data_IF_103639688406
#
_entry.id   IF_103639688406
#
_cell.length_a   1.000
_cell.length_b   1.000
_cell.length_c   1.000
_cell.angle_alpha   90.00
_cell.angle_beta   90.00
_cell.angle_gamma   90.00
#
_symmetry.space_group_name_H-M   'P 1'
#
loop_
_entity.id
_entity.type
_entity.pdbx_description
1 polymer ?
#
# COMPACT_ATOMS: atom_id res chain seq x y z
N UNK A 1 -8.68 12.73 -10.92
CA UNK A 1 -8.69 11.02 -11.51
C UNK A 1 -7.79 10.98 -12.78
N UNK A 2 -7.55 9.45 -12.84
CA UNK A 2 -6.27 8.87 -13.85
C UNK A 2 -6.86 7.40 -13.99
N UNK A 3 -6.62 6.63 -14.61
CA UNK A 3 -6.89 5.03 -15.13
C UNK A 3 -5.55 4.55 -14.43
N UNK A 4 -5.38 3.90 -13.90
CA UNK A 4 -4.51 3.09 -13.78
C UNK A 4 -3.46 2.90 -14.66
N UNK A 5 -3.55 2.76 -15.91
CA UNK A 5 -2.83 2.76 -16.88
C UNK A 5 -2.08 4.20 -17.36
N UNK A 6 -2.63 5.30 -16.54
CA UNK A 6 -2.41 6.74 -16.37
C UNK A 6 -2.65 7.76 -17.65
N UNK A 7 -3.85 6.83 -18.42
CA UNK A 7 -4.96 7.41 -19.29
C UNK A 7 -5.73 8.59 -18.80
N UNK A 8 -6.43 9.36 -19.16
CA UNK A 8 -8.08 10.24 -18.88
C UNK A 8 -7.49 10.80 -17.61
N UNK A 9 -6.37 11.36 -17.03
CA UNK A 9 -6.02 12.88 -15.80
C UNK A 9 -7.14 13.59 -16.21
N UNK A 10 -7.43 13.71 -15.46
CA UNK A 10 -8.33 14.98 -14.72
C UNK A 10 -7.97 15.81 -13.41
N UNK A 11 -7.82 17.01 -13.70
CA UNK A 11 -7.94 17.44 -12.40
C UNK A 11 -9.21 17.62 -11.73
N UNK A 12 -9.18 17.40 -10.24
CA UNK A 12 -10.62 17.14 -9.19
C UNK A 12 -10.96 18.82 -8.89
N UNK A 13 -10.28 19.64 -8.41
CA UNK A 13 -10.27 20.95 -7.67
C UNK A 13 -8.59 21.31 -7.40
N UNK A 14 -9.07 22.69 -7.50
CA UNK A 14 -7.18 23.52 -7.51
C UNK A 14 -7.29 24.48 -7.01
N UNK A 15 -6.45 25.11 -6.90
CA UNK A 15 -6.54 26.91 -5.90
C UNK A 15 -5.62 26.65 -4.47
N UNK A 16 -4.57 27.93 -4.11
CA UNK A 16 -4.34 27.63 -3.43
C UNK A 16 -5.19 27.95 -1.99
N UNK A 17 -6.02 29.21 -1.80
CA UNK A 17 -7.14 29.34 -1.27
C UNK A 17 -8.01 28.11 -0.84
N UNK A 18 -7.90 26.62 -1.74
CA UNK A 18 -9.05 25.69 -1.62
C UNK A 18 -8.19 24.85 -1.23
N UNK A 19 -6.94 24.32 -1.50
CA UNK A 19 -6.29 23.10 -1.15
C UNK A 19 -4.87 23.93 -0.26
N UNK A 20 -4.69 24.53 0.56
CA UNK A 20 -3.37 25.59 0.74
C UNK A 20 -2.16 24.63 0.67
N UNK A 21 -2.28 23.01 1.66
CA UNK A 21 -0.90 22.32 1.96
C UNK A 21 -1.80 21.20 1.96
N UNK A 22 -1.83 20.05 1.18
CA UNK A 22 -2.27 18.68 1.40
C UNK A 22 -1.09 17.95 1.85
N UNK A 23 -1.57 16.67 3.11
CA UNK A 23 -0.29 15.98 3.05
C UNK A 23 -1.14 14.38 2.66
N UNK A 24 -1.86 14.17 3.29
CA UNK A 24 -2.59 12.64 3.24
C UNK A 24 -4.22 13.04 2.70
N UNK A 25 -4.27 12.10 1.93
CA UNK A 25 -5.90 11.84 1.23
C UNK A 25 -6.14 10.73 1.08
N UNK A 26 -7.70 10.63 1.06
CA UNK A 26 -7.98 9.12 1.30
C UNK A 26 -9.79 9.78 -0.04
N UNK A 27 -10.33 8.72 -0.26
CA UNK A 27 -11.03 8.50 -1.02
C UNK A 27 -12.48 7.77 0.00
N UNK A 28 -13.61 8.00 -0.32
CA UNK A 28 -14.96 6.59 0.22
C UNK A 28 -16.18 7.60 -0.42
N UNK A 29 -17.12 7.00 -1.05
CA UNK A 29 -18.38 7.62 -1.33
C UNK A 29 -18.52 8.45 -1.96
N UNK A 30 -17.32 9.31 -3.09
CA UNK A 30 -17.48 10.09 -3.98
C UNK A 30 -17.13 11.57 -3.24
N UNK A 31 -15.91 11.83 -1.64
CA UNK A 31 -15.78 12.20 -1.10
C UNK A 31 -14.60 11.87 -1.35
N UNK A 32 -13.04 13.14 -1.48
CA UNK A 32 -12.35 13.32 -1.27
C UNK A 32 -11.89 13.99 0.25
N UNK A 33 -11.33 13.18 1.06
CA UNK A 33 -10.90 13.28 2.53
C UNK A 33 -9.51 13.93 2.58
N UNK A 34 -8.95 15.17 2.78
CA UNK A 34 -7.25 14.73 2.88
C UNK A 34 -6.77 15.71 4.20
N UNK A 35 -5.61 15.85 4.56
CA UNK A 35 -5.40 16.17 6.35
C UNK A 35 -4.58 17.69 5.01
N UNK A 36 -4.89 18.52 6.00
CA UNK A 36 -4.45 20.49 5.66
C UNK A 36 -3.66 20.92 6.86
N UNK A 37 -2.36 20.71 6.71
CA UNK A 37 -1.24 21.49 7.32
C UNK A 37 -1.52 22.96 7.86
N UNK A 38 -2.07 23.88 6.78
CA UNK A 38 -2.24 25.02 7.11
C UNK A 38 -3.15 25.61 8.14
N UNK A 39 -4.28 24.41 7.95
CA UNK A 39 -4.90 24.67 9.15
C UNK A 39 -5.48 23.66 9.85
N UNK A 40 -4.10 23.00 10.57
CA UNK A 40 -4.33 21.66 11.12
C UNK A 40 -5.62 20.95 11.06
N UNK A 41 -6.42 20.31 10.36
CA UNK A 41 -7.47 20.40 9.84
C UNK A 41 -7.96 18.95 9.06
N UNK A 42 -8.65 18.22 9.03
CA UNK A 42 -9.33 17.25 8.12
C UNK A 42 -10.55 17.63 7.58
N UNK A 43 -10.44 17.93 6.43
CA UNK A 43 -11.02 18.52 5.11
C UNK A 43 -11.57 17.14 4.30
N UNK A 44 -13.11 17.57 3.79
CA UNK A 44 -14.00 16.62 2.72
C UNK A 44 -14.52 17.51 1.81
N UNK A 45 -14.30 17.27 0.72
CA UNK A 45 -15.33 17.53 -0.51
C UNK A 45 -15.77 16.77 -1.42
N UNK A 46 -16.72 17.03 -2.26
CA UNK A 46 -17.12 15.95 -3.30
C UNK A 46 -15.76 16.03 -4.09
N UNK A 47 -15.80 14.76 -4.60
CA UNK A 47 -14.27 14.70 -5.59
C UNK A 47 -14.30 15.08 -6.78
N UNK A 48 -15.32 15.35 -7.57
CA UNK A 48 -15.55 15.39 -9.11
C UNK A 48 -15.84 16.82 -9.35
N UNK A 49 -16.18 18.32 -7.91
CA UNK A 49 -16.59 18.97 -8.59
C UNK A 49 -15.60 20.12 -7.40
N UNK A 50 -15.24 19.53 -6.07
CA UNK A 50 -14.90 20.13 -4.49
C UNK A 50 -16.00 20.98 -4.17
N UNK A 51 -17.21 20.63 -4.35
CA UNK A 51 -18.24 21.42 -3.78
C UNK A 51 -18.64 20.86 -2.16
N UNK A 52 -19.48 21.19 -1.87
CA UNK A 52 -19.77 20.45 -0.11
C UNK A 52 -18.63 20.08 0.37
N UNK A 53 -17.38 21.20 0.55
CA UNK A 53 -16.03 21.60 1.34
C UNK A 53 -16.53 21.76 2.48
N UNK A 54 -16.41 21.29 3.75
CA UNK A 54 -16.60 21.30 5.15
C UNK A 54 -15.39 20.16 5.85
N UNK A 55 -15.41 20.74 7.42
CA UNK A 55 -14.30 19.94 8.53
C UNK A 55 -15.07 19.07 8.77
N UNK A 56 -14.11 18.05 8.98
CA UNK A 56 -14.64 16.20 9.70
C UNK A 56 -13.57 17.04 11.37
N UNK A 57 -12.46 17.37 11.24
CA UNK A 57 -11.95 17.82 12.22
C UNK A 57 -11.16 19.02 12.32
N UNK A 58 -11.84 19.97 12.98
CA UNK A 58 -10.73 21.05 13.08
C UNK A 58 -9.86 21.18 13.79
N UNK A 59 -9.20 22.39 14.16
CA UNK A 59 -7.89 22.66 14.53
C UNK A 59 -8.08 22.32 16.11
N UNK A 60 -7.87 20.62 16.24
CA UNK A 60 -7.97 20.73 17.77
C UNK A 60 -6.81 19.52 18.26
N UNK A 61 -6.50 19.36 16.94
CA UNK A 61 -4.61 18.10 17.00
C UNK A 61 -3.98 19.29 16.12
N UNK A 62 -2.91 19.25 17.35
CA UNK A 62 -1.55 19.70 16.55
C UNK A 62 -0.95 19.66 15.17
N UNK A 63 -1.18 18.55 14.91
CA UNK A 63 -1.04 18.23 13.32
C UNK A 63 -1.60 17.23 13.32
N UNK A 64 -2.32 17.17 11.97
CA UNK A 64 -2.94 15.78 11.29
C UNK A 64 -2.48 15.51 9.92
N UNK A 65 -1.39 14.24 10.21
CA UNK A 65 -0.31 13.90 9.26
C UNK A 65 -0.88 13.13 8.15
N UNK A 66 -1.31 11.83 8.77
CA UNK A 66 -2.32 11.25 7.76
C UNK A 66 -3.62 10.83 7.88
N UNK A 67 -4.42 10.45 6.78
CA UNK A 67 -5.50 10.00 6.56
C UNK A 67 -5.86 8.28 6.23
N UNK A 68 -6.57 7.61 6.89
CA UNK A 68 -6.87 6.43 6.21
C UNK A 68 -8.34 5.68 6.58
N UNK A 69 -9.08 5.29 5.52
CA UNK A 69 -10.35 4.95 5.52
C UNK A 69 -10.46 3.58 6.00
N UNK A 70 -11.15 3.36 7.30
CA UNK A 70 -11.19 1.54 6.84
C UNK A 70 -12.79 1.26 7.19
N UNK A 71 -12.90 0.82 5.87
CA UNK A 71 -14.73 0.43 5.51
C UNK A 71 -14.69 -1.13 4.85
N UNK A 72 -15.49 -2.23 4.80
CA UNK A 72 -15.32 -3.03 4.10
C UNK A 72 -15.33 -3.38 2.69
N UNK A 73 -16.14 -2.05 2.07
CA UNK A 73 -16.65 -1.74 0.75
C UNK A 73 -15.00 -1.56 0.13
N UNK A 74 -13.63 -1.12 0.75
CA UNK A 74 -12.90 -0.75 0.51
C UNK A 74 -11.89 -2.12 0.42
N UNK A 75 -12.29 -2.95 1.03
CA UNK A 75 -11.55 -4.18 1.33
C UNK A 75 -12.32 -5.36 1.03
N UNK A 76 -12.82 -5.42 -0.67
CA UNK A 76 -13.15 -6.93 -1.16
C UNK A 76 -12.44 -7.93 -0.75
N UNK A 77 -13.49 -8.91 -0.55
CA UNK A 77 -12.58 -10.45 -0.17
C UNK A 77 -12.72 -10.80 -1.48
N UNK A 78 -11.28 -11.49 -1.62
CA UNK A 78 -10.82 -11.85 -2.58
C UNK A 78 -9.84 -13.15 -2.78
N UNK A 79 -10.06 -14.27 -2.95
CA UNK A 79 -9.23 -15.44 -3.06
C UNK A 79 -7.93 -14.68 -2.70
N UNK A 80 -7.20 -15.70 -2.05
CA UNK A 80 -5.67 -15.02 -1.67
C UNK A 80 -5.22 -16.62 -2.32
N UNK A 81 -4.31 -16.43 -3.38
CA UNK A 81 -3.73 -17.90 -4.06
C UNK A 81 -2.32 -18.01 -3.16
N UNK A 82 -2.03 -17.20 -2.21
CA UNK A 82 -0.87 -17.90 -1.10
C UNK A 82 -1.39 -18.09 0.49
N UNK A 83 -2.86 -18.44 0.31
CA UNK A 83 -3.52 -17.99 1.35
C UNK A 83 -3.36 -20.17 1.82
N UNK A 84 -2.98 -21.12 0.85
CA UNK A 84 -3.30 -22.11 1.47
C UNK A 84 -1.23 -22.49 1.55
N UNK A 85 -0.50 -22.97 2.14
CA UNK A 85 0.49 -23.30 2.17
C UNK A 85 1.85 -22.34 2.00
N UNK A 86 1.36 -21.10 1.92
CA UNK A 86 2.41 -20.25 1.19
C UNK A 86 2.78 -20.13 0.11
N UNK A 87 1.15 -21.00 -1.07
CA UNK A 87 1.68 -21.20 -2.35
C UNK A 87 3.01 -22.35 -2.11
N UNK A 88 3.64 -22.58 -1.40
CA UNK A 88 4.46 -23.67 -1.49
C UNK A 88 5.77 -22.66 -1.12
N UNK A 89 6.20 -21.80 -1.23
CA UNK A 89 6.98 -21.24 -1.34
C UNK A 89 8.04 -21.18 0.28
N UNK A 90 8.95 -21.03 0.65
CA UNK A 90 9.42 -22.20 1.61
C UNK A 90 9.89 -20.17 2.36
N UNK A 91 9.57 -18.96 2.09
CA UNK A 91 9.47 -18.06 2.22
C UNK A 91 8.59 -16.87 1.98
N UNK A 92 8.87 -16.20 1.01
CA UNK A 92 7.56 -14.98 0.72
C UNK A 92 6.77 -15.70 -0.70
N UNK A 93 5.78 -15.36 -0.26
CA UNK A 93 4.37 -15.42 -0.81
C UNK A 93 4.24 -14.24 -1.74
N UNK A 94 4.08 -13.62 -2.68
CA UNK A 94 4.44 -12.17 -3.23
C UNK A 94 3.28 -12.09 -4.63
N UNK A 95 1.51 -11.63 -4.26
CA UNK A 95 1.16 -11.66 -4.94
C UNK A 95 1.51 -10.86 -6.38
N UNK A 96 0.80 -11.37 -7.58
CA UNK A 96 1.50 -10.59 -8.59
C UNK A 96 -0.27 -10.26 -9.23
N UNK A 97 -0.15 -10.21 -10.87
CA UNK A 97 -1.05 -9.81 -11.48
C UNK A 97 -2.20 -10.81 -11.68
N UNK A 98 -3.56 -10.42 -11.94
CA UNK A 98 -3.92 -11.76 -12.04
C UNK A 98 -4.52 -13.02 -11.61
N UNK A 99 -4.42 -12.54 -9.91
CA UNK A 99 -4.88 -13.36 -8.79
C UNK A 99 -3.63 -14.42 -8.86
N UNK A 100 -2.31 -14.18 -9.34
CA UNK A 100 -1.10 -15.18 -9.20
C UNK A 100 -0.29 -14.67 -8.40
N UNK A 101 0.89 -15.83 -8.39
CA UNK A 101 2.09 -15.09 -6.86
C UNK A 101 3.46 -15.40 -7.41
N UNK A 102 4.33 -15.12 -7.20
CA UNK A 102 5.42 -15.66 -7.10
C UNK A 102 6.41 -15.60 -6.21
N UNK A 103 7.47 -16.57 -5.36
CA UNK A 103 7.91 -16.81 -4.63
C UNK A 103 9.07 -16.23 -4.24
N UNK A 104 9.84 -15.63 -3.38
CA UNK A 104 10.80 -14.38 -3.32
C UNK A 104 11.09 -15.17 -1.54
N UNK A 105 12.78 -14.75 -2.41
CA UNK A 105 13.75 -15.16 -1.17
C UNK A 105 14.30 -13.88 -0.11
N UNK A 106 14.32 -14.13 1.00
CA UNK A 106 14.70 -12.85 1.76
C UNK A 106 16.38 -12.96 1.42
N UNK A 107 16.34 -11.46 1.59
CA UNK A 107 17.73 -10.74 1.63
C UNK A 107 19.04 -11.72 2.38
N UNK A 108 20.16 -11.97 1.49
CA UNK A 108 21.49 -12.94 1.71
C UNK A 108 20.80 -14.51 1.85
N UNK A 109 19.25 -14.62 0.30
CA UNK A 109 19.27 -16.03 0.28
C UNK A 109 19.00 -16.24 -1.26
N UNK A 110 19.04 -17.23 -1.82
CA UNK A 110 19.33 -17.88 -2.68
C UNK A 110 18.02 -18.75 -3.78
N UNK A 111 17.50 -18.82 -4.87
CA UNK A 111 16.66 -20.39 -4.70
C UNK A 111 17.80 -21.20 -5.08
N UNK A 112 17.37 -22.29 -4.08
CA UNK A 112 18.14 -23.60 -4.28
C UNK A 112 18.08 -24.00 -5.46
N UNK A 113 19.17 -24.28 -6.18
CA UNK A 113 19.15 -25.09 -8.15
C UNK A 113 18.88 -26.10 -8.17
N UNK A 114 16.75 -26.77 -8.02
CA UNK A 114 16.72 -27.53 -8.23
C UNK A 114 14.92 -27.42 -9.42
N UNK A 115 15.11 -25.95 -10.20
CA UNK A 115 14.50 -25.84 -11.08
C UNK A 115 12.56 -25.21 -10.44
N UNK A 116 12.57 -25.42 -9.61
CA UNK A 116 11.11 -24.98 -9.00
C UNK A 116 11.26 -23.79 -8.84
N UNK A 117 11.73 -22.31 -8.20
CA UNK A 117 12.14 -21.01 -7.48
C UNK A 117 11.13 -21.03 -6.38
N UNK A 118 10.83 -22.44 -5.61
CA UNK A 118 9.97 -21.97 -4.40
C UNK A 118 10.22 -22.32 -3.26
N UNK A 119 11.92 -22.81 -2.86
CA UNK A 119 12.83 -22.97 -1.69
C UNK A 119 14.16 -21.99 -1.89
N UNK A 120 14.33 -21.53 -0.87
CA UNK A 120 15.20 -20.28 -0.33
C UNK A 120 16.03 -20.96 0.17
N UNK A 121 17.77 -20.91 -0.09
CA UNK A 121 18.78 -21.62 0.76
C UNK A 121 19.05 -20.54 1.23
N UNK A 122 20.36 -20.19 2.51
CA UNK A 122 20.85 -18.86 2.99
C UNK A 122 22.13 -18.69 1.57
N UNK A 123 22.57 -17.76 0.93
CA UNK A 123 23.61 -17.31 0.27
C UNK A 123 25.42 -17.06 0.87
N UNK A 124 25.20 -17.77 2.03
CA UNK A 124 26.19 -17.60 3.11
C UNK A 124 27.73 -17.15 1.93
N UNK A 125 28.46 -16.46 2.76
CA UNK A 125 30.12 -16.81 2.28
C UNK A 125 30.44 -17.57 3.94
N UNK A 126 31.89 -17.51 3.44
CA UNK A 126 32.95 -18.49 4.76
C UNK A 126 32.78 -17.83 6.17
N UNK A 127 32.50 -16.45 6.07
CA UNK A 127 32.57 -15.53 6.92
C UNK A 127 31.52 -15.25 7.71
N UNK A 128 30.13 -16.10 7.49
CA UNK A 128 29.05 -15.64 8.25
C UNK A 128 28.69 -16.78 9.24
N UNK A 129 29.05 -16.97 10.58
CA UNK A 129 29.07 -17.76 11.08
C UNK A 129 27.41 -18.14 11.62
N UNK A 130 26.71 -17.75 11.16
CA UNK A 130 24.74 -18.07 11.05
C UNK A 130 24.66 -18.87 10.33
N UNK A 131 24.77 -19.29 9.11
CA UNK A 131 24.62 -20.57 8.36
C UNK A 131 25.83 -21.99 8.94
N UNK A 132 25.22 -22.59 9.61
CA UNK A 132 25.31 -23.66 9.81
C UNK A 132 24.87 -24.56 8.75
N UNK A 133 25.27 -25.81 7.99
CA UNK A 133 24.14 -26.91 7.43
C UNK A 133 22.80 -27.61 9.14
N UNK A 134 22.09 -27.82 8.21
CA UNK A 134 20.70 -28.28 8.95
C UNK A 134 21.05 -29.52 10.48
N UNK A 135 22.48 -29.69 10.39
CA UNK A 135 22.63 -30.43 11.20
C UNK A 135 24.35 -30.06 12.06
N UNK A 136 24.92 -29.12 12.14
CA UNK A 136 25.67 -28.66 13.33
C UNK A 136 25.39 -27.76 13.86
#
# INVERSE_FOLDING_TARGET
FSNYNGGQRKIAFSGHDYVPYSLSIAFIDGYIIWSDITNHSLIAADALNGSNKHIIVPNTINEVVAVTIIHPSLQPQIPNPCGINNGACSHLCLLSTNQSYTCACPEHFSFLNNGNNRTCVSNCSFNQHRCGPPNE
#
